data_IF_712187136413
#
_entry.id   IF_712187136413
#
_cell.length_a   1.000
_cell.length_b   1.000
_cell.length_c   1.000
_cell.angle_alpha   90.00
_cell.angle_beta   90.00
_cell.angle_gamma   90.00
#
_symmetry.space_group_name_H-M   'P 1'
#
loop_
_entity.id
_entity.type
_entity.pdbx_description
1 polymer ?
#
# COMPACT_ATOMS: atom_id res chain seq x y z
N UNK A 1 -26.34 -2.00 18.53
CA UNK A 1 -26.24 -3.84 18.99
C UNK A 1 -25.06 -4.31 18.41
N UNK A 2 -24.55 -5.06 19.65
CA UNK A 2 -23.31 -5.88 19.44
C UNK A 2 -23.41 -6.88 18.35
N UNK A 3 -22.71 -7.35 17.68
CA UNK A 3 -22.64 -8.58 16.65
C UNK A 3 -22.30 -9.65 17.51
N UNK A 4 -22.96 -10.54 17.77
CA UNK A 4 -22.12 -11.65 18.80
C UNK A 4 -21.30 -12.58 17.71
N UNK A 5 -20.07 -12.89 18.51
CA UNK A 5 -19.23 -13.16 17.79
C UNK A 5 -18.18 -14.28 18.75
N UNK A 6 -17.82 -15.61 17.81
CA UNK A 6 -17.56 -16.84 18.08
C UNK A 6 -16.13 -17.02 17.66
N UNK A 7 -15.18 -17.56 18.42
CA UNK A 7 -13.72 -17.94 17.99
C UNK A 7 -13.54 -18.19 16.64
N UNK A 8 -14.43 -19.41 17.02
CA UNK A 8 -14.52 -21.14 16.11
C UNK A 8 -16.09 -21.25 15.69
N UNK A 9 -15.57 -21.84 14.86
CA UNK A 9 -16.74 -21.90 13.80
C UNK A 9 -17.81 -22.83 14.32
N UNK A 10 -17.00 -24.33 13.80
CA UNK A 10 -17.77 -25.89 14.51
C UNK A 10 -16.15 -26.19 15.35
N UNK A 11 -16.70 -26.72 16.52
CA UNK A 11 -15.94 -27.43 17.26
C UNK A 11 -14.58 -26.09 17.65
N UNK A 12 -13.35 -26.95 17.28
CA UNK A 12 -11.99 -26.29 17.59
C UNK A 12 -12.05 -25.44 16.42
N UNK A 13 -12.37 -25.56 15.30
CA UNK A 13 -11.93 -24.73 13.97
C UNK A 13 -12.05 -23.50 14.12
N UNK A 14 -10.90 -22.28 14.37
CA UNK A 14 -11.47 -21.12 14.01
C UNK A 14 -11.38 -20.33 12.91
N UNK A 15 -12.51 -19.43 13.35
CA UNK A 15 -12.52 -18.45 11.70
C UNK A 15 -11.38 -18.15 10.91
N UNK A 16 -10.44 -17.70 11.60
CA UNK A 16 -9.46 -17.31 11.50
C UNK A 16 -8.76 -18.40 9.68
N UNK A 17 -9.06 -19.56 10.68
CA UNK A 17 -8.17 -20.57 9.43
C UNK A 17 -8.86 -20.57 8.46
N UNK A 18 -10.16 -20.78 8.26
CA UNK A 18 -11.82 -20.74 7.31
C UNK A 18 -10.98 -19.39 6.73
N UNK A 19 -11.13 -18.29 6.89
CA UNK A 19 -10.78 -16.93 6.20
C UNK A 19 -9.52 -16.97 5.47
N UNK A 20 -8.56 -17.42 6.01
CA UNK A 20 -7.18 -17.82 5.61
C UNK A 20 -7.51 -18.88 4.08
N UNK A 21 -8.00 -19.63 4.25
CA UNK A 21 -7.74 -20.85 3.54
C UNK A 21 -8.88 -20.31 2.36
N UNK A 22 -10.20 -20.13 2.30
CA UNK A 22 -11.06 -18.78 2.19
C UNK A 22 -10.30 -17.59 1.05
N UNK A 23 -9.52 -16.92 1.45
CA UNK A 23 -8.20 -15.92 0.45
C UNK A 23 -7.67 -16.43 -0.38
N UNK A 24 -6.89 -17.69 0.23
CA UNK A 24 -6.34 -18.26 -0.98
C UNK A 24 -6.77 -18.85 -1.86
N UNK A 25 -7.68 -19.27 -1.81
CA UNK A 25 -9.07 -20.00 -2.45
C UNK A 25 -8.87 -18.94 -3.41
N UNK A 26 -9.77 -17.43 -2.87
CA UNK A 26 -10.55 -16.42 -4.02
C UNK A 26 -9.11 -15.83 -4.89
N UNK A 27 -8.28 -15.75 -4.17
CA UNK A 27 -6.88 -15.58 -4.64
C UNK A 27 -6.52 -15.70 -6.07
N UNK A 28 -6.03 -17.56 -6.00
CA UNK A 28 -6.48 -18.21 -6.99
C UNK A 28 -7.46 -18.79 -8.15
N UNK A 29 -8.63 -18.48 -7.97
CA UNK A 29 -9.81 -18.51 -8.53
C UNK A 29 -9.78 -17.02 -9.50
N UNK A 30 -9.14 -15.53 -8.66
CA UNK A 30 -8.66 -14.83 -10.03
C UNK A 30 -7.36 -14.72 -10.36
N UNK A 31 -6.58 -15.24 -10.23
CA UNK A 31 -5.55 -15.46 -10.70
C UNK A 31 -5.76 -16.26 -11.91
N UNK A 32 -5.93 -17.33 -11.80
CA UNK A 32 -6.45 -18.14 -12.97
C UNK A 32 -7.19 -17.88 -13.87
N UNK A 33 -8.13 -16.57 -13.95
CA UNK A 33 -9.32 -15.87 -14.53
C UNK A 33 -8.28 -15.06 -15.57
N UNK A 34 -6.72 -14.46 -15.02
CA UNK A 34 -6.09 -13.57 -15.36
C UNK A 34 -4.92 -14.55 -16.30
N UNK A 35 -4.68 -15.99 -16.36
CA UNK A 35 -3.71 -16.44 -16.63
C UNK A 35 -3.79 -16.09 -18.35
N UNK A 36 -5.05 -16.47 -19.23
CA UNK A 36 -5.13 -16.08 -20.92
C UNK A 36 -5.05 -14.61 -21.36
N UNK A 37 -5.57 -13.34 -20.17
CA UNK A 37 -4.93 -12.25 -20.39
C UNK A 37 -3.14 -11.52 -20.56
N UNK A 38 -3.03 -12.25 -19.81
CA UNK A 38 -1.29 -12.37 -19.68
C UNK A 38 -0.58 -13.55 -20.80
N UNK A 39 -1.19 -14.21 -21.49
CA UNK A 39 -0.51 -15.11 -22.09
C UNK A 39 0.17 -16.22 -21.40
N UNK A 40 -0.06 -16.53 -20.18
CA UNK A 40 0.48 -17.25 -19.17
C UNK A 40 -0.24 -18.86 -19.42
N UNK A 41 0.55 -19.99 -19.45
CA UNK A 41 0.65 -21.38 -19.44
C UNK A 41 -0.67 -21.29 -18.50
N UNK A 42 -1.82 -22.17 -18.63
CA UNK A 42 -2.80 -22.97 -18.28
C UNK A 42 -2.23 -24.10 -16.78
N UNK A 43 -2.91 -23.10 -15.80
CA UNK A 43 -2.41 -23.97 -14.37
C UNK A 43 -1.39 -23.49 -13.68
N UNK A 44 -0.92 -22.22 -14.77
CA UNK A 44 0.28 -21.42 -13.70
C UNK A 44 0.64 -20.70 -12.46
N UNK A 45 -0.92 -20.07 -12.34
CA UNK A 45 -1.46 -20.24 -10.97
C UNK A 45 -1.70 -21.09 -9.51
N UNK A 46 -1.95 -22.34 -10.34
CA UNK A 46 -2.00 -23.44 -9.70
C UNK A 46 -0.76 -24.30 -9.25
N UNK A 47 0.61 -24.31 -10.27
CA UNK A 47 1.78 -24.64 -9.50
C UNK A 47 2.24 -23.16 -8.55
N UNK A 48 1.94 -21.73 -8.85
CA UNK A 48 2.50 -21.00 -7.97
C UNK A 48 1.87 -21.19 -6.52
N UNK A 49 0.50 -21.06 -6.49
CA UNK A 49 0.11 -21.77 -5.22
C UNK A 49 0.42 -22.86 -4.77
N UNK A 50 0.69 -23.87 -5.61
CA UNK A 50 1.39 -25.33 -4.97
C UNK A 50 2.74 -25.27 -4.60
N UNK A 51 3.60 -24.51 -4.61
CA UNK A 51 4.69 -23.69 -4.40
C UNK A 51 4.70 -23.09 -3.30
N UNK A 52 4.19 -21.48 -3.82
CA UNK A 52 4.26 -20.65 -2.77
C UNK A 52 3.68 -21.05 -1.49
N UNK A 53 2.55 -21.71 -0.86
CA UNK A 53 2.13 -22.58 -0.35
C UNK A 53 3.02 -23.24 1.14
N UNK A 54 3.83 -24.26 -0.05
CA UNK A 54 4.79 -25.52 1.36
C UNK A 54 6.05 -24.05 1.62
N UNK A 55 6.10 -23.48 0.67
CA UNK A 55 7.72 -22.53 0.82
C UNK A 55 7.66 -21.46 1.69
N UNK A 56 6.25 -21.03 1.81
CA UNK A 56 5.68 -19.67 3.01
C UNK A 56 6.03 -20.63 4.29
N UNK A 57 5.24 -21.82 4.36
CA UNK A 57 4.92 -22.32 5.92
C UNK A 57 6.72 -22.69 6.26
N UNK A 58 7.54 -23.79 5.41
CA UNK A 58 8.71 -23.27 5.33
C UNK A 58 9.73 -21.99 6.16
N UNK A 59 9.57 -21.02 5.36
CA UNK A 59 10.14 -19.75 5.56
C UNK A 59 9.92 -19.05 6.83
N UNK A 60 8.50 -19.63 6.88
CA UNK A 60 7.81 -18.95 8.66
C UNK A 60 8.17 -19.18 9.42
N UNK A 61 8.41 -20.14 9.61
CA UNK A 61 9.18 -21.53 10.50
C UNK A 61 10.35 -21.19 10.66
N UNK A 62 11.31 -21.43 9.93
CA UNK A 62 12.23 -20.79 9.58
C UNK A 62 12.50 -19.61 10.36
N UNK A 63 12.10 -18.31 9.95
CA UNK A 63 12.22 -16.64 10.42
C UNK A 63 11.77 -16.89 11.69
N UNK A 64 10.95 -17.81 12.30
CA UNK A 64 10.68 -17.44 13.65
C UNK A 64 11.72 -18.31 14.36
N UNK A 65 12.14 -19.35 14.34
CA UNK A 65 13.36 -19.94 14.90
C UNK A 65 14.88 -19.07 15.19
N UNK A 66 14.72 -18.67 13.72
CA UNK A 66 16.19 -17.60 13.86
C UNK A 66 15.76 -16.87 14.56
N UNK A 67 14.94 -15.97 14.98
CA UNK A 67 14.56 -14.90 16.06
C UNK A 67 14.41 -15.18 17.42
N UNK A 68 14.29 -16.68 17.53
CA UNK A 68 13.97 -17.44 19.13
C UNK A 68 15.12 -19.04 19.30
N UNK A 69 16.21 -18.23 18.84
CA UNK A 69 16.58 -19.88 19.27
C UNK A 69 17.12 -20.19 20.21
N UNK A 70 17.41 -19.71 21.36
CA UNK A 70 17.30 -19.93 22.82
C UNK A 70 16.29 -20.73 23.26
N UNK A 71 14.87 -20.79 22.62
CA UNK A 71 13.88 -21.32 22.56
C UNK A 71 14.31 -22.56 22.19
N UNK A 72 14.59 -23.60 21.53
CA UNK A 72 15.04 -24.51 20.91
C UNK A 72 16.35 -25.44 21.60
N UNK A 73 17.24 -24.18 22.26
CA UNK A 73 18.23 -24.86 22.51
C UNK A 73 18.09 -26.38 23.65
N UNK A 74 16.76 -26.08 24.13
CA UNK A 74 16.78 -27.71 25.11
C UNK A 74 15.73 -28.79 24.58
N UNK A 75 14.97 -28.75 23.17
CA UNK A 75 14.92 -29.47 22.41
C UNK A 75 14.89 -29.06 20.31
N UNK A 76 16.28 -29.11 20.54
CA UNK A 76 16.20 -28.62 18.73
C UNK A 76 15.18 -29.32 17.83
N UNK A 77 15.16 -30.54 17.60
CA UNK A 77 13.58 -31.43 17.15
C UNK A 77 12.09 -30.75 17.09
N UNK A 78 12.08 -29.65 18.31
CA UNK A 78 10.81 -28.72 17.94
C UNK A 78 11.16 -28.18 16.79
N UNK A 79 11.71 -27.76 16.32
CA UNK A 79 11.65 -26.92 14.97
C UNK A 79 10.93 -26.95 14.12
N UNK A 80 10.60 -28.34 13.85
CA UNK A 80 9.31 -28.66 13.21
C UNK A 80 8.03 -28.92 13.38
N UNK A 81 7.48 -28.83 14.90
CA UNK A 81 6.70 -28.58 15.34
C UNK A 81 5.44 -27.65 14.84
N UNK A 82 5.41 -27.40 13.94
CA UNK A 82 4.64 -26.48 13.19
C UNK A 82 3.45 -26.11 13.62
N UNK A 83 2.28 -26.94 14.30
CA UNK A 83 1.28 -27.02 14.46
C UNK A 83 1.36 -26.61 16.28
N UNK A 84 2.62 -26.49 17.38
CA UNK A 84 2.59 -25.87 18.07
C UNK A 84 2.46 -23.93 18.29
N UNK A 85 2.25 -23.63 16.65
CA UNK A 85 2.41 -22.14 16.31
C UNK A 85 3.80 -21.80 16.24
N UNK A 86 4.14 -20.66 16.32
CA UNK A 86 5.27 -20.00 15.97
C UNK A 86 5.70 -20.03 14.11
N UNK A 87 5.01 -18.89 14.08
CA UNK A 87 4.61 -18.79 12.63
C UNK A 87 5.04 -17.30 12.56
N UNK A 88 6.07 -17.28 12.01
CA UNK A 88 6.33 -15.38 11.23
C UNK A 88 5.91 -15.14 10.02
N UNK A 89 4.72 -14.24 9.51
CA UNK A 89 5.08 -13.53 8.32
C UNK A 89 5.70 -13.40 7.54
N UNK A 90 6.85 -12.64 8.45
CA UNK A 90 7.55 -12.05 7.03
C UNK A 90 8.58 -13.22 6.63
N UNK A 91 8.58 -14.59 7.56
CA UNK A 91 9.06 -15.48 6.96
C UNK A 91 8.33 -16.23 6.07
N UNK A 92 6.72 -16.39 6.34
CA UNK A 92 6.33 -16.72 4.78
C UNK A 92 6.32 -16.06 3.49
N UNK A 93 6.32 -14.59 3.21
CA UNK A 93 6.53 -14.18 2.29
C UNK A 93 7.22 -14.06 1.72
N UNK A 94 8.95 -13.95 2.84
CA UNK A 94 10.05 -14.17 1.85
C UNK A 94 10.23 -15.75 1.51
N UNK A 95 9.79 -16.70 1.79
CA UNK A 95 9.77 -18.06 1.73
C UNK A 95 8.81 -18.32 0.53
N UNK A 96 7.73 -17.86 0.78
CA UNK A 96 7.03 -18.12 -0.68
C UNK A 96 7.60 -17.21 -1.67
N UNK A 97 7.96 -16.43 -1.87
CA UNK A 97 8.12 -15.64 -2.56
C UNK A 97 9.87 -16.10 -3.46
N UNK A 98 10.82 -16.60 -2.97
CA UNK A 98 12.00 -17.39 -2.73
C UNK A 98 11.85 -18.57 -4.03
N UNK A 99 10.47 -19.39 -2.94
CA UNK A 99 10.28 -20.51 -3.55
C UNK A 99 9.69 -20.48 -5.39
N UNK A 100 8.61 -19.20 -5.17
CA UNK A 100 7.59 -19.10 -6.69
C UNK A 100 9.20 -18.61 -7.72
N UNK A 101 10.03 -17.37 -6.84
CA UNK A 101 11.18 -16.97 -8.00
C UNK A 101 11.75 -18.35 -8.05
N UNK A 102 12.23 -19.24 -7.35
CA UNK A 102 13.23 -20.70 -8.38
C UNK A 102 12.56 -21.27 -9.45
N UNK A 103 11.14 -21.42 -8.67
CA UNK A 103 10.07 -22.14 -9.52
C UNK A 103 10.25 -21.35 -10.96
N UNK A 104 10.16 -20.05 -11.27
CA UNK A 104 10.14 -19.48 -12.04
C UNK A 104 11.40 -19.79 -13.02
N UNK A 105 12.50 -19.61 -12.28
CA UNK A 105 13.92 -20.08 -13.15
C UNK A 105 13.87 -21.15 -13.76
N UNK A 106 13.48 -22.29 -13.02
CA UNK A 106 13.25 -23.76 -13.55
C UNK A 106 12.31 -23.97 -14.60
N UNK A 107 11.37 -23.32 -14.55
CA UNK A 107 9.91 -23.13 -15.90
C UNK A 107 10.66 -22.47 -16.83
N UNK A 108 11.45 -21.39 -16.82
CA UNK A 108 11.75 -20.55 -17.61
C UNK A 108 10.54 -19.58 -17.81
N UNK A 109 9.22 -19.53 -16.83
CA UNK A 109 8.37 -18.54 -16.55
C UNK A 109 8.78 -16.92 -15.77
N UNK A 110 7.60 -15.84 -16.55
CA UNK A 110 8.13 -14.63 -15.87
C UNK A 110 7.46 -14.74 -14.61
N UNK A 111 8.16 -14.39 -13.17
CA UNK A 111 8.14 -13.88 -11.82
C UNK A 111 7.06 -13.28 -12.23
N UNK A 112 7.76 -11.62 -12.54
CA UNK A 112 6.82 -10.50 -12.53
C UNK A 112 5.44 -10.99 -13.42
N UNK A 113 4.89 -11.73 -14.18
CA UNK A 113 3.74 -11.75 -14.48
C UNK A 113 3.00 -13.03 -14.19
N UNK A 114 3.41 -13.85 -12.75
CA UNK A 114 3.02 -14.10 -11.80
C UNK A 114 2.70 -13.41 -10.55
N UNK A 115 3.67 -12.45 -10.53
CA UNK A 115 3.38 -11.50 -9.71
C UNK A 115 1.79 -10.51 -9.74
N UNK A 116 1.89 -10.10 -10.89
CA UNK A 116 0.63 -9.50 -11.58
C UNK A 116 -0.27 -9.81 -11.49
N UNK A 117 -0.82 -11.60 -12.16
CA UNK A 117 -1.79 -11.99 -11.86
C UNK A 117 -2.28 -12.28 -10.04
N UNK A 118 -1.76 -12.21 -9.54
CA UNK A 118 -1.76 -12.54 -8.34
C UNK A 118 -2.27 -11.55 -7.42
N UNK A 119 -1.46 -10.63 -7.42
CA UNK A 119 -1.61 -9.13 -7.02
C UNK A 119 -3.21 -9.16 -6.63
N UNK A 120 -4.43 -8.64 -7.69
CA UNK A 120 -5.91 -8.32 -7.06
C UNK A 120 -6.10 -9.26 -6.59
N UNK A 121 -6.00 -10.96 -6.21
CA UNK A 121 -6.48 -11.66 -5.45
C UNK A 121 -5.91 -11.83 -4.58
N UNK A 122 -4.77 -11.32 -4.06
CA UNK A 122 -3.67 -11.04 -2.72
C UNK A 122 -4.63 -9.67 -2.39
N UNK A 123 -4.64 -8.85 -2.84
CA UNK A 123 -5.67 -7.72 -2.22
C UNK A 123 -7.01 -8.00 -1.93
N UNK A 124 -7.69 -8.48 -2.30
CA UNK A 124 -9.02 -9.54 -1.56
C UNK A 124 -8.94 -10.76 -0.72
N UNK A 125 -7.84 -11.16 -1.00
CA UNK A 125 -7.82 -11.86 0.12
C UNK A 125 -7.19 -11.32 1.68
N UNK A 126 -6.73 -10.40 1.47
CA UNK A 126 -6.12 -9.55 2.67
C UNK A 126 -7.78 -8.92 3.03
N UNK A 127 -8.09 -8.29 2.32
CA UNK A 127 -9.53 -7.73 3.17
C UNK A 127 -10.25 -8.57 3.54
N UNK A 128 -10.31 -10.08 3.30
CA UNK A 128 -10.87 -11.13 3.41
C UNK A 128 -10.21 -11.97 5.03
N UNK A 129 -9.30 -11.92 5.13
CA UNK A 129 -8.50 -12.15 6.14
C UNK A 129 -8.41 -10.93 7.42
N UNK A 130 -8.54 -9.88 7.19
CA UNK A 130 -9.35 -8.77 8.46
C UNK A 130 -10.43 -9.53 9.06
N UNK A 131 -11.36 -10.16 8.62
CA UNK A 131 -12.11 -10.06 9.40
C UNK A 131 -11.80 -11.20 10.46
N UNK A 132 -10.86 -11.96 10.43
CA UNK A 132 -9.65 -12.95 10.81
C UNK A 132 -9.85 -12.54 11.98
N UNK A 133 -9.10 -11.09 12.45
CA UNK A 133 -8.76 -10.29 13.38
C UNK A 133 -9.82 -9.92 14.27
N UNK A 134 -11.11 -9.74 13.38
CA UNK A 134 -12.31 -9.57 14.57
C UNK A 134 -12.73 -10.86 15.59
N UNK A 135 -12.73 -11.51 14.80
CA UNK A 135 -13.08 -12.73 15.80
C UNK A 135 -12.14 -13.64 16.23
N UNK A 136 -10.66 -13.04 16.41
CA UNK A 136 -9.57 -13.14 16.80
C UNK A 136 -9.26 -12.14 18.24
N UNK A 137 -9.96 -11.24 18.13
CA UNK A 137 -10.19 -9.87 19.13
C UNK A 137 -8.34 -9.81 19.21
N UNK A 138 -8.10 -9.41 17.45
CA UNK A 138 -6.75 -8.54 18.40
C UNK A 138 -6.64 -7.54 17.12
N UNK A 139 -5.41 -6.53 17.24
CA UNK A 139 -5.29 -5.62 16.10
C UNK A 139 -5.94 -4.48 15.91
N UNK A 140 -6.85 -4.13 16.73
CA UNK A 140 -7.83 -3.18 16.60
C UNK A 140 -7.13 -1.48 17.07
N UNK A 141 -7.43 -0.70 16.79
CA UNK A 141 -6.96 0.71 17.28
C UNK A 141 -7.41 1.01 18.49
N UNK A 142 -7.15 2.60 19.00
CA UNK A 142 -7.39 3.03 20.24
C UNK A 142 -9.01 2.83 20.87
N UNK A 143 -9.40 2.91 22.13
CA UNK A 143 -10.31 3.16 22.94
C UNK A 143 -11.29 4.39 22.80
N UNK A 144 -12.49 4.20 22.34
CA UNK A 144 -13.28 4.85 21.93
C UNK A 144 -14.25 5.23 23.52
N UNK A 145 -13.96 6.61 24.02
CA UNK A 145 -14.47 7.37 24.92
C UNK A 145 -15.42 8.71 24.78
N UNK A 146 -15.81 8.84 22.94
CA UNK A 146 -17.15 9.52 22.81
C UNK A 146 -17.71 8.55 22.90
N UNK A 147 -19.15 8.46 23.10
CA UNK A 147 -20.25 7.86 23.15
C UNK A 147 -20.55 7.80 21.52
N UNK A 148 -20.91 9.04 20.89
CA UNK A 148 -21.20 9.05 19.59
C UNK A 148 -20.39 8.72 18.61
N UNK A 149 -19.39 8.14 18.64
CA UNK A 149 -18.40 6.93 18.11
C UNK A 149 -18.37 5.64 18.27
N UNK A 150 -19.33 5.68 19.30
CA UNK A 150 -19.53 3.80 20.13
C UNK A 150 -20.44 2.93 19.07
N UNK A 151 -19.87 3.25 17.68
CA UNK A 151 -20.86 2.41 16.94
C UNK A 151 -20.10 1.66 15.70
N UNK A 152 -20.42 0.23 14.78
CA UNK A 152 -19.89 -0.30 14.18
C UNK A 152 -20.54 0.47 12.48
N UNK A 153 -19.71 0.88 12.14
CA UNK A 153 -17.85 0.74 11.76
C UNK A 153 -17.67 1.74 12.16
N UNK A 154 -17.82 2.57 12.73
CA UNK A 154 -16.62 3.50 13.83
C UNK A 154 -15.65 2.65 14.47
N UNK A 155 -16.11 1.97 15.62
CA UNK A 155 -16.03 1.22 16.71
C UNK A 155 -16.34 -0.31 16.38
N UNK A 156 -15.65 -0.99 17.19
CA UNK A 156 -15.92 -2.33 17.69
C UNK A 156 -16.03 -2.79 19.34
N UNK A 157 -17.12 -3.44 19.77
CA UNK A 157 -17.19 -3.70 21.29
C UNK A 157 -16.16 -5.05 21.28
N UNK A 158 -15.25 -5.12 22.15
CA UNK A 158 -14.55 -6.32 22.53
C UNK A 158 -14.82 -6.25 24.00
N UNK A 159 -14.52 -7.67 24.56
CA UNK A 159 -14.55 -7.77 26.42
C UNK A 159 -12.73 -7.99 26.22
N UNK A 160 -12.65 -7.26 27.27
CA UNK A 160 -11.36 -6.52 27.81
C UNK A 160 -11.31 -6.87 29.38
N UNK A 161 -10.81 -7.75 30.45
CA UNK A 161 -10.56 -7.84 31.88
C UNK A 161 -12.18 -8.02 32.09
N UNK A 162 -13.62 -8.76 31.57
CA UNK A 162 -14.38 -8.54 31.70
C UNK A 162 -15.22 -7.59 31.17
N UNK A 163 -14.64 -6.63 31.04
CA UNK A 163 -16.06 -5.44 30.84
C UNK A 163 -15.86 -5.20 28.74
N UNK A 164 -17.10 -4.64 28.81
CA UNK A 164 -16.90 -4.26 27.21
C UNK A 164 -16.23 -3.05 26.88
N UNK A 165 -15.51 -3.25 26.12
CA UNK A 165 -14.59 -1.58 25.68
C UNK A 165 -14.59 -1.29 24.31
N UNK A 166 -15.26 0.03 23.88
CA UNK A 166 -15.70 0.23 22.50
C UNK A 166 -13.87 0.64 22.30
N UNK A 167 -13.23 0.01 20.64
CA UNK A 167 -12.12 0.24 20.29
C UNK A 167 -12.82 0.55 18.99
N UNK A 168 -11.51 1.18 18.10
CA UNK A 168 -11.72 1.72 17.12
C UNK A 168 -11.63 0.45 15.83
N UNK A 169 -12.39 0.24 15.07
CA UNK A 169 -12.32 -0.96 14.29
C UNK A 169 -11.48 -0.87 13.26
N UNK A 170 -10.19 -0.47 13.62
CA UNK A 170 -8.99 -1.17 12.04
C UNK A 170 -9.09 -1.86 11.16
N UNK A 171 -9.71 -3.44 11.67
CA UNK A 171 -9.86 -4.37 11.14
C UNK A 171 -10.78 -3.97 9.97
N UNK A 172 -11.53 -3.59 9.64
CA UNK A 172 -12.76 -2.66 8.94
C UNK A 172 -12.08 -2.06 7.67
N UNK A 173 -10.83 -1.04 8.54
CA UNK A 173 -10.43 0.57 8.07
C UNK A 173 -9.84 -0.48 7.02
N UNK A 174 -8.80 -1.38 7.66
CA UNK A 174 -8.24 -2.16 6.35
C UNK A 174 -8.62 -3.07 5.52
N UNK A 175 -9.83 -3.71 5.99
CA UNK A 175 -10.34 -4.66 5.22
C UNK A 175 -10.86 -3.90 3.91
N UNK A 176 -11.51 -2.79 4.04
CA UNK A 176 -12.09 -1.23 3.03
C UNK A 176 -11.18 -1.15 2.45
N UNK A 177 -10.31 -0.92 2.74
CA UNK A 177 -8.65 -0.05 1.75
C UNK A 177 -8.45 -1.00 1.23
N UNK A 178 -8.04 -1.92 1.53
CA UNK A 178 -7.97 -3.52 0.70
C UNK A 178 -9.25 -3.97 -0.26
N UNK A 179 -10.08 -3.61 -0.19
CA UNK A 179 -11.54 -3.84 -0.77
C UNK A 179 -10.92 -2.63 -2.27
N UNK A 180 -10.71 -1.19 -1.75
CA UNK A 180 -10.40 -0.18 -2.57
C UNK A 180 -9.30 -0.86 -3.65
N UNK A 181 -8.30 -1.53 -2.96
CA UNK A 181 -7.00 -1.55 -3.93
C UNK A 181 -7.50 -2.72 -4.96
N UNK A 182 -8.37 -3.48 -4.48
CA UNK A 182 -8.59 -4.87 -5.05
C UNK A 182 -9.20 -4.29 -6.53
N UNK A 183 -10.35 -3.14 -6.13
CA UNK A 183 -11.22 -2.47 -7.09
C UNK A 183 -10.37 -1.62 -8.42
N UNK A 184 -9.32 -0.98 -7.42
CA UNK A 184 -8.04 -0.45 -8.25
C UNK A 184 -7.68 -0.92 -9.52
N UNK A 185 -6.93 -1.74 -8.93
CA UNK A 185 -5.92 -3.14 -9.07
C UNK A 185 -6.74 -3.69 -10.78
N UNK A 186 -8.44 -3.82 -9.92
CA UNK A 186 -9.33 -4.86 -11.15
C UNK A 186 -9.43 -3.90 -12.34
N UNK A 187 -9.85 -2.31 -11.85
CA UNK A 187 -10.41 -1.69 -13.22
C UNK A 187 -8.95 -1.04 -13.84
N UNK A 188 -7.40 -0.94 -14.08
CA UNK A 188 -6.35 -0.94 -14.14
C UNK A 188 -6.11 -1.61 -15.13
N UNK A 189 -6.14 -3.54 -14.33
CA UNK A 189 -5.18 -4.44 -15.22
C UNK A 189 -5.24 -3.89 -16.65
N UNK A 190 -6.09 -4.09 -17.23
CA UNK A 190 -6.05 -4.09 -18.68
C UNK A 190 -5.48 -2.85 -19.71
N UNK A 191 -5.28 -1.84 -17.87
CA UNK A 191 -4.28 -0.37 -18.95
C UNK A 191 -3.36 -0.61 -18.96
N UNK A 192 -2.46 -1.44 -17.66
CA UNK A 192 -1.06 -2.30 -17.44
C UNK A 192 -1.03 -2.98 -17.81
N UNK A 193 0.02 -2.41 -18.92
CA UNK A 193 0.25 -3.78 -19.97
C UNK A 193 2.09 -4.48 -19.61
N UNK A 194 2.48 -3.79 -19.24
CA UNK A 194 3.95 -4.17 -18.30
C UNK A 194 4.52 -5.02 -17.74
N UNK A 195 4.46 -6.09 -17.80
CA UNK A 195 4.97 -7.06 -16.82
C UNK A 195 5.49 -6.80 -15.03
N UNK A 196 4.89 -6.88 -14.26
CA UNK A 196 5.55 -6.55 -12.43
C UNK A 196 5.01 -5.24 -12.38
N UNK A 197 4.45 -4.32 -13.27
CA UNK A 197 3.55 -2.67 -12.88
C UNK A 197 2.56 -2.63 -11.90
N UNK A 198 1.50 -4.11 -12.38
CA UNK A 198 0.27 -4.12 -11.23
C UNK A 198 0.70 -4.59 -10.01
N UNK A 199 1.48 -5.23 -9.87
CA UNK A 199 2.13 -5.55 -8.42
C UNK A 199 2.95 -5.01 -7.66
N UNK A 200 3.61 -3.60 -8.88
CA UNK A 200 4.14 -2.51 -8.11
C UNK A 200 3.01 -1.65 -7.69
N UNK A 201 1.89 -1.39 -8.16
CA UNK A 201 0.75 -0.45 -8.38
C UNK A 201 0.08 -1.20 -6.69
N UNK A 202 -0.09 -2.83 -6.77
CA UNK A 202 -0.30 -3.00 -5.65
C UNK A 202 0.45 -2.84 -4.14
N UNK A 203 1.74 -2.91 -4.19
CA UNK A 203 3.01 -2.70 -3.27
C UNK A 203 2.50 -1.18 -3.27
N UNK A 204 2.18 0.07 -3.49
CA UNK A 204 1.84 1.36 -3.61
C UNK A 204 1.04 1.58 -2.75
N UNK A 205 0.04 0.83 -3.41
CA UNK A 205 -1.40 1.33 -2.93
C UNK A 205 -2.02 0.33 -1.30
N UNK A 206 -1.14 -0.86 -1.13
CA UNK A 206 -1.27 -1.31 -0.11
C UNK A 206 -0.18 -0.70 1.10
N UNK A 207 0.86 -0.64 0.51
CA UNK A 207 2.11 0.04 1.97
C UNK A 207 1.35 1.54 1.93
N UNK A 208 0.66 2.43 1.14
CA UNK A 208 0.03 3.91 1.18
C UNK A 208 -0.82 3.30 2.63
N UNK A 209 -1.54 2.54 2.27
CA UNK A 209 -2.98 2.21 3.34
C UNK A 209 -2.06 1.46 4.91
N UNK A 210 -0.91 0.86 4.47
CA UNK A 210 -0.63 0.14 5.82
C UNK A 210 0.54 1.18 6.61
N UNK A 211 0.82 2.17 5.76
CA UNK A 211 1.49 3.23 6.72
C UNK A 211 -0.09 4.59 7.60
N UNK A 212 -0.64 4.27 6.73
CA UNK A 212 -1.89 5.49 7.25
C UNK A 212 -2.49 4.44 8.35
N UNK A 213 -3.08 3.26 8.24
CA UNK A 213 -4.45 3.11 9.16
C UNK A 213 -2.99 1.98 10.42
N UNK A 214 -1.67 1.49 10.17
CA UNK A 214 -0.76 1.43 11.42
C UNK A 214 -0.91 2.53 12.40
N UNK A 215 -1.15 4.14 11.79
CA UNK A 215 -1.20 5.35 13.04
C UNK A 215 -2.30 4.92 13.99
N UNK A 216 -3.17 4.34 13.50
CA UNK A 216 -4.69 4.25 14.38
C UNK A 216 -4.47 2.63 15.06
N UNK A 217 -3.07 1.47 15.04
CA UNK A 217 -2.87 0.58 15.68
C UNK A 217 -2.89 1.12 17.70
N UNK A 218 -3.15 -0.48 18.31
CA UNK A 218 -2.78 0.07 19.32
C UNK A 218 -1.31 -0.95 19.95
N UNK A 219 -1.09 -1.97 19.02
CA UNK A 219 -0.42 -3.40 19.43
C UNK A 219 0.64 -3.48 18.28
N UNK A 220 1.52 -2.67 17.89
CA UNK A 220 2.61 -2.35 17.05
C UNK A 220 4.01 -2.10 18.05
N UNK A 221 4.40 -2.75 17.01
CA UNK A 221 6.40 -2.75 17.28
C UNK A 221 6.90 -1.99 17.28
N UNK A 222 7.27 -0.79 17.94
CA UNK A 222 8.16 0.75 17.69
C UNK A 222 9.73 0.32 17.42
N UNK A 223 10.72 1.08 16.36
CA UNK A 223 11.59 0.96 16.38
C UNK A 223 11.89 2.83 16.21
N UNK A 224 12.81 3.55 17.18
CA UNK A 224 13.45 4.66 16.84
C UNK A 224 12.38 5.60 16.27
N UNK A 225 11.06 5.22 17.10
CA UNK A 225 10.15 6.31 17.77
C UNK A 225 8.87 5.96 16.01
N UNK A 226 8.99 5.56 15.08
CA UNK A 226 8.14 5.34 14.16
C UNK A 226 7.57 3.47 14.42
N UNK A 227 6.90 2.99 14.12
CA UNK A 227 6.57 1.58 13.89
C UNK A 227 7.32 0.93 12.87
N UNK A 228 7.55 -0.45 12.76
CA UNK A 228 8.26 -1.13 12.41
C UNK A 228 7.57 -1.30 10.68
N UNK A 229 6.57 -1.36 10.73
CA UNK A 229 5.35 -1.37 9.66
C UNK A 229 5.35 -0.45 9.04
N UNK A 230 4.94 0.84 9.58
CA UNK A 230 5.11 2.01 9.17
C UNK A 230 6.98 2.55 8.04
N UNK A 231 7.97 1.92 8.47
CA UNK A 231 9.44 2.12 8.16
C UNK A 231 9.04 0.98 6.24
N UNK A 232 8.81 -0.11 6.62
CA UNK A 232 8.89 -1.25 5.69
C UNK A 232 7.34 -0.58 4.29
N UNK A 233 6.74 0.15 5.02
CA UNK A 233 5.81 0.92 3.77
C UNK A 233 6.55 1.93 3.29
N UNK A 234 7.09 3.00 4.07
CA UNK A 234 7.77 3.94 3.29
C UNK A 234 8.93 3.26 2.38
N UNK A 235 9.59 2.25 2.76
CA UNK A 235 11.04 1.66 2.60
C UNK A 235 10.15 0.52 1.05
N UNK A 236 8.91 0.70 0.56
CA UNK A 236 8.41 -0.36 -0.11
C UNK A 236 8.05 1.00 -0.90
N UNK A 237 7.31 1.99 -0.22
CA UNK A 237 6.48 3.35 -1.43
C UNK A 237 7.73 3.39 -1.90
N UNK A 238 8.74 3.47 -1.36
CA UNK A 238 9.87 4.46 -1.87
C UNK A 238 11.29 4.04 -3.07
N UNK A 239 11.18 2.48 -2.82
CA UNK A 239 11.86 1.05 -3.84
C UNK A 239 10.54 1.24 -5.33
N UNK A 240 8.92 1.27 -5.00
CA UNK A 240 8.53 1.52 -6.08
C UNK A 240 8.09 2.79 -7.45
N UNK A 241 8.20 3.80 -5.98
CA UNK A 241 8.51 5.10 -6.67
C UNK A 241 10.12 5.16 -7.64
N UNK A 242 11.16 4.75 -7.11
CA UNK A 242 12.51 4.96 -8.02
C UNK A 242 12.55 3.95 -9.06
N UNK A 243 11.70 2.41 -8.97
CA UNK A 243 11.69 1.72 -10.36
C UNK A 243 10.35 2.27 -11.45
N UNK A 244 9.66 3.14 -10.69
CA UNK A 244 9.16 3.79 -12.11
C UNK A 244 10.19 5.12 -12.21
N UNK A 245 10.17 5.67 -11.58
CA UNK A 245 11.38 6.64 -11.87
C UNK A 245 12.08 6.68 -12.67
N UNK A 246 13.13 5.43 -12.31
CA UNK A 246 14.25 4.89 -13.49
C UNK A 246 13.72 4.65 -14.85
N UNK A 247 12.54 3.79 -14.71
CA UNK A 247 12.02 3.88 -15.83
C UNK A 247 11.50 4.45 -16.94
N UNK A 248 10.92 5.54 -16.26
CA UNK A 248 10.60 6.99 -16.58
C UNK A 248 12.19 7.63 -17.23
N UNK A 249 13.01 7.46 -16.75
CA UNK A 249 14.22 7.91 -17.37
C UNK A 249 14.85 7.23 -18.54
N UNK A 250 14.80 5.80 -18.09
CA UNK A 250 15.62 5.21 -19.43
C UNK A 250 14.10 5.31 -20.39
N UNK A 251 13.39 5.84 -20.73
CA UNK A 251 12.54 5.82 -22.19
C UNK A 251 12.57 7.78 -21.91
N UNK A 252 13.73 8.35 -21.64
CA UNK A 252 13.71 9.59 -22.63
C UNK A 252 12.53 10.44 -21.50
N UNK A 253 12.20 9.98 -20.22
CA UNK A 253 10.74 10.56 -19.73
C UNK A 253 11.53 11.65 -18.89
N UNK A 254 12.22 12.09 -19.07
CA UNK A 254 13.03 12.91 -17.64
C UNK A 254 12.23 14.29 -17.32
N UNK A 255 11.33 14.82 -18.21
CA UNK A 255 10.57 15.89 -18.32
C UNK A 255 9.22 15.47 -17.34
N UNK A 256 8.47 13.89 -17.87
CA UNK A 256 7.43 13.33 -16.64
C UNK A 256 7.71 13.08 -15.35
N UNK A 257 8.85 12.93 -15.42
CA UNK A 257 9.35 13.08 -13.98
C UNK A 257 9.58 13.99 -13.45
N UNK A 258 10.51 14.92 -13.53
CA UNK A 258 10.39 16.47 -13.58
C UNK A 258 9.17 17.00 -13.23
N UNK A 259 7.94 16.98 -13.80
CA UNK A 259 6.64 16.87 -13.44
C UNK A 259 6.07 16.58 -12.76
N UNK A 260 6.08 15.06 -12.87
CA UNK A 260 5.53 14.20 -11.57
C UNK A 260 6.38 14.91 -9.87
N UNK A 261 7.78 14.88 -9.98
CA UNK A 261 8.41 15.49 -8.41
C UNK A 261 7.65 17.03 -8.39
N UNK A 262 7.63 18.04 -9.30
CA UNK A 262 6.88 19.26 -9.13
C UNK A 262 5.89 19.35 -8.76
N UNK A 263 4.47 18.20 -8.66
CA UNK A 263 3.60 18.29 -8.69
C UNK A 263 3.42 17.35 -7.34
N UNK A 264 4.40 16.60 -6.89
CA UNK A 264 4.36 15.89 -5.86
C UNK A 264 5.23 17.41 -4.41
N UNK A 265 5.77 17.74 -4.95
CA UNK A 265 6.36 19.12 -3.86
C UNK A 265 5.00 19.70 -3.70
N UNK A 266 4.45 20.41 -4.54
CA UNK A 266 3.18 21.14 -4.52
C UNK A 266 2.21 20.84 -3.23
N UNK A 267 1.78 19.52 -3.75
CA UNK A 267 1.05 19.01 -2.96
C UNK A 267 1.77 18.69 -1.57
N UNK A 268 2.68 18.17 -1.40
CA UNK A 268 3.11 18.43 0.33
C UNK A 268 3.29 19.21 0.81
N UNK A 269 3.45 20.75 0.07
CA UNK A 269 3.68 22.26 0.83
C UNK A 269 2.61 22.92 0.96
N UNK A 270 1.34 22.62 0.61
CA UNK A 270 0.32 22.66 1.14
C UNK A 270 0.26 22.23 2.56
N UNK A 271 -0.03 21.11 2.88
CA UNK A 271 -0.59 20.63 4.13
C UNK A 271 0.40 21.28 5.51
N UNK A 272 1.83 21.23 5.06
CA UNK A 272 2.83 21.88 5.85
C UNK A 272 2.66 23.45 6.11
N UNK A 273 1.93 23.91 5.02
CA UNK A 273 2.04 25.42 5.94
C UNK A 273 1.03 25.73 6.84
N UNK A 274 -0.33 24.82 7.11
CA UNK A 274 -0.84 24.52 8.27
C UNK A 274 0.04 24.90 9.76
N UNK A 275 0.68 24.52 9.82
CA UNK A 275 2.21 24.31 11.17
C UNK A 275 2.95 25.89 11.80
N UNK A 276 1.78 26.85 11.35
CA UNK A 276 2.40 28.00 11.42
C UNK A 276 3.42 28.65 10.14
N UNK A 277 4.57 29.82 10.99
CA UNK A 277 5.47 30.15 10.55
C UNK A 277 6.38 29.28 9.84
N UNK A 278 6.83 28.33 10.62
CA UNK A 278 8.10 27.00 9.88
C UNK A 278 7.76 26.58 9.01
N UNK A 279 5.79 26.26 9.27
CA UNK A 279 5.20 25.52 7.59
C UNK A 279 5.23 26.39 6.42
N UNK A 280 5.26 27.43 6.85
CA UNK A 280 4.90 28.96 5.81
C UNK A 280 6.33 28.85 5.05
N UNK A 281 7.25 28.23 5.76
CA UNK A 281 9.08 29.09 4.96
C UNK A 281 9.08 27.29 4.40
N UNK A 282 8.46 26.48 5.11
CA UNK A 282 8.78 25.38 4.64
C UNK A 282 7.92 24.77 3.01
N UNK A 283 6.84 25.16 2.63
CA UNK A 283 6.28 25.36 2.35
C UNK A 283 6.70 26.07 1.17
N UNK A 284 7.25 27.60 1.53
CA UNK A 284 7.85 28.40 0.04
C UNK A 284 9.16 27.77 -0.52
N UNK A 285 10.02 26.80 0.32
CA UNK A 285 10.68 26.25 -0.25
C UNK A 285 10.54 25.09 -1.29
N UNK A 286 9.64 24.58 -0.95
CA UNK A 286 9.48 23.51 -1.88
C UNK A 286 8.27 23.79 -3.09
N UNK A 287 7.37 25.13 -2.81
CA UNK A 287 7.50 26.13 -3.96
C UNK A 287 8.70 26.34 -4.98
N UNK A 288 9.71 26.58 -4.61
CA UNK A 288 10.84 27.09 -4.82
C UNK A 288 11.74 26.01 -5.44
N UNK A 289 11.49 24.72 -5.14
CA UNK A 289 12.04 23.98 -5.86
C UNK A 289 11.51 23.00 -7.03
N UNK A 290 10.05 23.46 -7.09
CA UNK A 290 8.75 23.21 -8.06
C UNK A 290 8.85 24.24 -9.07
N UNK A 291 9.20 25.85 -8.62
CA UNK A 291 9.56 26.63 -9.99
C UNK A 291 10.91 26.04 -10.73
N UNK A 292 11.89 26.16 -9.57
CA UNK A 292 13.17 25.87 -10.18
C UNK A 292 13.42 24.29 -11.51
N UNK A 293 12.35 23.34 -11.00
CA UNK A 293 12.24 22.50 -12.28
C UNK A 293 11.01 23.00 -13.40
N UNK A 294 9.98 23.43 -13.01
CA UNK A 294 9.20 24.27 -14.45
C UNK A 294 9.83 25.26 -15.11
N UNK A 295 10.98 26.10 -14.75
CA UNK A 295 12.03 26.71 -15.66
C UNK A 295 13.12 25.78 -16.07
N UNK A 296 13.44 24.86 -15.51
CA UNK A 296 14.38 24.10 -16.35
C UNK A 296 13.55 23.54 -17.71
N UNK A 297 12.47 23.08 -17.36
CA UNK A 297 11.79 22.86 -18.25
C UNK A 297 11.18 23.75 -19.60
N UNK A 298 12.06 23.69 -20.92
CA UNK A 298 11.65 25.10 -21.43
C UNK A 298 10.24 24.55 -22.03
N UNK A 299 9.38 23.09 -22.13
CA UNK A 299 8.27 22.90 -22.46
C UNK A 299 6.88 23.38 -21.62
N UNK A 300 7.11 23.66 -20.15
CA UNK A 300 6.78 23.59 -19.07
C UNK A 300 5.11 24.75 -19.97
N UNK A 301 4.16 24.82 -19.61
CA UNK A 301 3.30 25.95 -20.34
C UNK A 301 3.61 27.12 -19.37
N UNK A 302 3.10 27.91 -20.11
CA UNK A 302 3.37 29.27 -19.22
C UNK A 302 2.51 30.02 -18.32
N UNK A 303 1.04 29.09 -18.60
CA UNK A 303 0.24 29.47 -17.13
C UNK A 303 0.72 28.70 -16.17
N UNK A 304 1.36 27.33 -15.83
CA UNK A 304 1.78 26.73 -14.82
C UNK A 304 2.99 27.53 -13.89
N UNK A 305 3.84 28.34 -14.41
CA UNK A 305 4.94 29.19 -14.23
C UNK A 305 4.49 30.31 -13.20
N UNK A 306 3.72 30.89 -13.55
CA UNK A 306 2.47 32.16 -13.55
C UNK A 306 1.95 31.77 -12.13
N UNK A 307 0.93 30.46 -12.14
CA UNK A 307 0.49 29.70 -11.32
C UNK A 307 1.16 29.57 -10.05
N UNK A 308 2.80 28.80 -10.03
CA UNK A 308 3.55 28.65 -9.13
C UNK A 308 4.01 29.99 -8.71
N UNK A 309 4.33 31.01 -9.11
CA UNK A 309 4.47 32.40 -8.55
C UNK A 309 3.59 32.88 -8.08
N UNK A 310 2.45 32.95 -8.83
CA UNK A 310 0.78 33.47 -7.80
C UNK A 310 0.56 33.20 -6.75
N UNK A 311 1.07 31.80 -6.29
CA UNK A 311 0.31 30.83 -5.23
C UNK A 311 1.75 30.67 -4.14
N UNK A 312 2.69 30.86 -4.88
CA UNK A 312 3.90 31.32 -3.49
C UNK A 312 3.88 33.09 -3.31
N UNK A 313 3.45 33.75 -4.16
CA UNK A 313 3.27 35.45 -3.65
C UNK A 313 2.66 35.65 -2.29
N UNK A 314 1.13 34.30 -2.31
CA UNK A 314 0.52 34.58 -1.45
C UNK A 314 0.92 33.86 -0.11
N UNK A 315 1.59 32.60 -0.47
CA UNK A 315 2.33 32.74 1.04
C UNK A 315 3.47 33.30 1.41
N UNK A 316 4.10 33.98 0.77
CA UNK A 316 5.39 35.05 1.02
C UNK A 316 4.06 35.96 1.93
N UNK A 317 2.93 36.88 1.60
CA UNK A 317 1.84 37.51 2.02
C UNK A 317 1.58 36.87 3.21
N UNK A 318 1.25 35.65 3.35
CA UNK A 318 0.40 35.08 4.58
C UNK A 318 2.33 35.31 5.79
N UNK A 319 2.97 35.19 5.30
CA UNK A 319 4.05 34.69 6.21
C UNK A 319 4.67 36.74 7.00
N UNK A 320 4.31 37.66 5.72
CA UNK A 320 4.14 38.87 5.63
C UNK A 320 3.76 39.65 7.00
N UNK A 321 2.12 39.37 6.69
CA UNK A 321 1.10 39.71 7.62
C UNK A 321 1.11 38.78 8.29
N UNK A 322 1.50 37.97 9.45
CA UNK A 322 0.82 37.20 10.31
C UNK A 322 -0.53 36.52 10.10
N UNK A 323 -0.97 36.39 9.18
CA UNK A 323 -2.51 36.44 8.79
C UNK A 323 -2.82 34.98 8.73
N UNK A 324 -2.95 34.25 9.48
CA UNK A 324 -3.36 32.94 9.53
C UNK A 324 -5.14 32.82 9.41
N UNK A 325 -5.59 34.23 9.19
CA UNK A 325 -7.01 34.06 8.46
C UNK A 325 -7.49 33.83 7.17
N UNK A 326 -6.16 33.62 6.10
CA UNK A 326 -6.63 33.57 4.95
C UNK A 326 -6.50 31.81 4.57
N UNK A 327 -6.43 31.25 5.52
CA UNK A 327 -6.39 29.92 5.26
C UNK A 327 -8.08 29.18 5.06
N UNK A 328 -8.74 30.28 5.93
CA UNK A 328 -10.33 29.92 6.62
C UNK A 328 -10.85 30.50 4.59
N UNK A 329 -10.15 31.29 4.15
CA UNK A 329 -10.61 31.78 2.46
C UNK A 329 -11.28 30.90 1.95
N UNK A 330 -12.45 30.77 1.33
CA UNK A 330 -12.75 30.46 0.07
C UNK A 330 -11.90 29.92 -0.49
N UNK A 331 -11.18 30.68 -1.44
CA UNK A 331 -10.47 30.58 -2.10
C UNK A 331 -9.09 28.92 -2.30
N UNK A 332 -8.77 29.19 -0.74
CA UNK A 332 -7.62 28.01 -0.07
C UNK A 332 -8.73 26.83 -0.24
N UNK A 333 -9.90 26.77 -0.10
CA UNK A 333 -10.33 25.32 -0.02
C UNK A 333 -10.93 24.99 -1.37
N UNK A 334 -10.75 25.79 -2.22
CA UNK A 334 -11.53 25.31 -4.01
C UNK A 334 -10.01 25.49 -4.69
N UNK A 335 -8.79 26.04 -4.32
CA UNK A 335 -7.72 26.33 -4.76
C UNK A 335 -6.86 24.85 -4.49
N UNK A 336 -7.38 24.27 -3.40
CA UNK A 336 -7.01 22.90 -2.78
C UNK A 336 -7.29 21.98 -3.25
N UNK A 337 -8.69 21.83 -3.92
CA UNK A 337 -8.85 20.53 -4.78
C UNK A 337 -8.75 20.36 -6.41
N UNK A 338 -7.41 21.49 -6.61
CA UNK A 338 -6.91 21.69 -8.12
C UNK A 338 -5.46 21.53 -7.87
N UNK A 339 -5.21 19.88 -7.79
CA UNK A 339 -4.04 19.94 -8.90
C UNK A 339 -4.12 20.75 -10.42
N UNK A 340 -3.43 21.42 -10.50
CA UNK A 340 -3.57 21.95 -11.92
C UNK A 340 -3.74 20.65 -12.80
N UNK A 341 -4.49 20.53 -14.40
CA UNK A 341 -4.87 19.49 -15.11
C UNK A 341 -3.71 19.46 -15.41
N UNK A 342 -2.79 20.09 -16.03
CA UNK A 342 -1.61 19.93 -16.72
C UNK A 342 -0.70 18.83 -16.18
N UNK A 343 -0.31 18.67 -14.47
CA UNK A 343 0.51 17.58 -14.10
C UNK A 343 -0.08 16.68 -13.80
N UNK A 344 -1.15 16.09 -14.33
CA UNK A 344 -1.91 14.90 -15.05
C UNK A 344 -1.54 15.12 -16.68
N UNK A 345 -1.13 15.93 -17.21
CA UNK A 345 -1.04 15.39 -18.86
C UNK A 345 0.03 15.00 -19.44
N UNK A 346 1.40 14.94 -18.58
CA UNK A 346 2.46 14.05 -18.86
C UNK A 346 1.98 12.18 -18.66
N UNK A 347 1.22 12.23 -18.12
CA UNK A 347 0.51 10.77 -17.95
C UNK A 347 0.19 10.07 -19.58
N UNK A 348 -0.54 11.52 -20.04
CA UNK A 348 -1.84 11.25 -20.86
C UNK A 348 -0.34 11.11 -22.19
N UNK A 349 0.37 12.18 -22.12
CA UNK A 349 1.70 12.34 -22.97
C UNK A 349 2.17 11.25 -23.10
N UNK A 350 2.80 10.39 -22.03
CA UNK A 350 3.97 9.55 -22.08
C UNK A 350 2.92 8.02 -22.57
N UNK A 351 1.91 7.80 -21.99
CA UNK A 351 0.78 6.60 -22.84
C UNK A 351 0.89 6.76 -24.35
N UNK A 352 0.51 7.80 -24.60
CA UNK A 352 0.50 7.89 -26.23
C UNK A 352 1.33 8.11 -27.07
N UNK A 353 3.12 8.26 -26.67
CA UNK A 353 4.33 7.87 -26.75
C UNK A 353 4.80 7.17 -26.92
N UNK A 354 4.19 6.05 -25.32
CA UNK A 354 4.42 4.26 -25.78
C UNK A 354 3.42 4.00 -26.57
N UNK A 355 2.57 4.49 -27.33
CA UNK A 355 1.67 3.42 -27.89
C UNK A 355 2.21 3.60 -29.42
N UNK A 356 3.10 5.30 -30.27
CA UNK A 356 4.09 5.07 -30.94
C UNK A 356 5.23 4.47 -31.35
N UNK A 357 5.64 3.91 -29.73
CA UNK A 357 6.67 3.43 -29.81
C UNK A 357 7.10 1.98 -29.82
N UNK A 358 6.07 1.41 -30.85
CA UNK A 358 5.47 -0.17 -30.78
C UNK A 358 6.00 0.09 -32.75
N UNK A 359 7.05 -0.32 -33.30
CA UNK A 359 6.90 -1.07 -34.75
C UNK A 359 6.24 -2.06 -35.22
N UNK A 360 5.13 -2.31 -35.33
CA UNK A 360 5.14 -3.65 -36.05
C UNK A 360 5.86 -4.35 -36.11
N UNK A 361 6.16 -5.77 -35.20
CA UNK A 361 7.02 -6.87 -35.76
C UNK A 361 6.49 -7.65 -35.78
N UNK A 362 6.22 -8.53 -37.15
CA UNK A 362 4.94 -9.20 -38.06
C UNK A 362 5.64 -10.87 -36.77
#
# INVERSE_FOLDING_TARGET
>A
MAIPYSRYLIGNLPWYSVLMVGGILIAYLIGTREEKRIGLPRDSMLDMVLVAVPCGIVGARLYYVLMSLDQFAADPISVFYVWEGGIAIYGSIIGGALGVYAYCRVKKRSFAALLDIAAPGLALAQAVGRWGNYFNREAFGPVITDPRWQFFPAGVLIEESGAPIWHVATFFYESMWNLGVFAVLWAIRRRVKRRGDLFLWYMALYGSGRFLVEQLRTDSLYLFGLRASQYLSLVLCAAVAGVFIARLMWQGGGRAVAASVCGCLLALARPLAAGGTPGIVLTLLLYAAAAALLWADRSAPRFARIWVLTDAAIYVAMLLLHAQALWLSPYFVYAGLSIPPYLAIPYLRAAALSAKARPEEV
#
